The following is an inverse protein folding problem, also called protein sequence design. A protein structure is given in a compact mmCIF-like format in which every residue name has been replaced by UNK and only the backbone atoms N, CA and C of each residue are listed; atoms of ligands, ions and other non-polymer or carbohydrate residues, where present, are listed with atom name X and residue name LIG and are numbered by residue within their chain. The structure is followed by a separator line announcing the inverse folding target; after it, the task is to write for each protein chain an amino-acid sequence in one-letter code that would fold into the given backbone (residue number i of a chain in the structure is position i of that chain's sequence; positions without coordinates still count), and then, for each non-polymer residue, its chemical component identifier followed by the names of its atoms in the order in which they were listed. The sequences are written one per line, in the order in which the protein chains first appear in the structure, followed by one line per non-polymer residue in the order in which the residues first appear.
data_IF_252305480190
#
_entry.id   IF_252305480190
#
_cell.length_a   1.000
_cell.length_b   1.000
_cell.length_c   1.000
_cell.angle_alpha   90.00
_cell.angle_beta   90.00
_cell.angle_gamma   90.00
#
_symmetry.space_group_name_H-M   'P 1'
#
loop_
_entity.id
_entity.type
_entity.pdbx_description
1 polymer ?
#
# COMPACT_ATOMS: atom_id res chain seq x y z
N UNK A 1 -19.68 2.68 25.00
CA UNK A 1 -20.71 2.76 25.50
C UNK A 1 -21.98 2.79 24.16
N UNK A 2 -22.56 1.53 23.77
CA UNK A 2 -23.83 1.82 22.83
C UNK A 2 -24.75 2.44 23.00
N UNK A 3 -25.43 3.29 22.60
CA UNK A 3 -26.49 3.32 22.24
C UNK A 3 -27.76 2.36 21.84
N UNK A 4 -28.64 2.05 22.14
CA UNK A 4 -30.07 1.44 21.33
C UNK A 4 -31.57 1.81 21.48
N UNK A 5 -31.86 2.61 20.19
CA UNK A 5 -32.76 3.37 20.44
C UNK A 5 -34.17 2.92 19.46
N UNK A 6 -35.07 1.96 20.29
CA UNK A 6 -36.16 1.65 20.02
C UNK A 6 -37.19 2.50 18.70
N UNK A 7 -37.24 2.68 17.32
CA UNK A 7 -38.11 4.13 16.59
C UNK A 7 -39.13 3.68 16.32
N UNK A 8 -39.71 2.27 16.43
CA UNK A 8 -41.25 1.74 16.24
C UNK A 8 -41.73 0.44 15.48
N UNK A 9 -42.52 -0.43 15.02
CA UNK A 9 -42.94 -1.18 14.23
C UNK A 9 -43.09 -0.48 12.73
N UNK A 10 -42.79 -1.31 11.72
CA UNK A 10 -42.75 -0.74 10.30
C UNK A 10 -43.68 -2.08 9.92
N UNK A 11 -44.77 -1.93 8.82
CA UNK A 11 -45.41 -2.65 8.22
C UNK A 11 -44.58 -4.16 7.40
N UNK A 12 -45.11 -5.26 8.51
CA UNK A 12 -44.62 -6.73 8.11
C UNK A 12 -43.85 -7.56 9.69
N UNK A 13 -44.49 -6.42 10.49
CA UNK A 13 -43.79 -6.90 11.90
C UNK A 13 -41.63 -6.94 12.06
N UNK A 14 -41.29 -5.69 11.75
CA UNK A 14 -40.05 -5.16 11.48
C UNK A 14 -40.09 -4.63 12.52
N UNK A 15 -39.26 -4.71 13.66
CA UNK A 15 -38.99 -3.66 14.46
C UNK A 15 -37.72 -2.79 13.94
N UNK A 16 -37.77 -1.39 14.35
CA UNK A 16 -37.00 -0.59 13.68
C UNK A 16 -35.82 -0.08 14.69
N UNK A 17 -34.61 -0.35 15.07
CA UNK A 17 -34.16 0.22 16.24
C UNK A 17 -33.01 1.51 15.14
N UNK A 18 -32.63 2.42 16.06
CA UNK A 18 -31.29 3.00 15.77
C UNK A 18 -30.27 2.61 16.94
N UNK A 19 -29.22 2.45 16.48
CA UNK A 19 -27.91 2.24 17.13
C UNK A 19 -26.45 3.24 16.79
N UNK A 20 -26.04 3.31 18.36
CA UNK A 20 -25.26 4.72 18.09
C UNK A 20 -23.80 3.85 18.91
N UNK A 21 -22.88 4.29 18.58
CA UNK A 21 -21.59 3.99 18.98
C UNK A 21 -20.46 4.97 19.12
N UNK A 22 -20.39 4.72 20.77
CA UNK A 22 -18.97 5.78 21.40
C UNK A 22 -17.83 5.57 21.49
N UNK A 23 -17.76 3.98 21.23
CA UNK A 23 -16.40 3.82 21.35
C UNK A 23 -15.75 3.03 19.58
N UNK A 24 -15.07 3.73 19.27
CA UNK A 24 -14.35 3.03 17.84
C UNK A 24 -14.11 1.74 18.13
N UNK A 25 -13.63 1.12 17.09
CA UNK A 25 -13.19 -0.26 17.19
C UNK A 25 -14.46 -1.09 17.18
N UNK A 26 -14.45 -2.58 17.66
CA UNK A 26 -15.23 -3.34 17.46
C UNK A 26 -16.28 -2.98 18.61
N UNK A 27 -17.65 -3.53 17.99
CA UNK A 27 -19.18 -3.25 19.11
C UNK A 27 -19.62 -4.10 18.85
N UNK A 28 -19.90 -5.16 19.24
CA UNK A 28 -20.71 -6.18 19.31
C UNK A 28 -22.45 -5.67 20.39
N UNK A 29 -23.40 -6.57 19.72
CA UNK A 29 -24.96 -6.06 19.85
C UNK A 29 -25.30 -7.33 19.72
N UNK A 30 -25.45 -7.95 21.30
CA UNK A 30 -26.42 -9.45 21.30
C UNK A 30 -28.47 -8.77 21.14
N UNK A 31 -28.41 -9.72 20.30
CA UNK A 31 -29.99 -9.82 20.15
C UNK A 31 -30.75 -10.96 20.48
N UNK A 32 -31.43 -10.74 21.90
CA UNK A 32 -32.07 -11.96 22.12
C UNK A 32 -33.94 -11.92 21.45
N UNK A 33 -34.07 -13.12 21.23
CA UNK A 33 -35.32 -13.61 20.37
C UNK A 33 -36.03 -14.90 20.98
N UNK A 34 -36.95 -14.86 21.80
CA UNK A 34 -37.93 -15.72 21.85
C UNK A 34 -36.92 -17.61 22.65
N UNK A 35 -37.25 -17.72 23.59
CA UNK A 35 -37.31 -18.95 24.06
C UNK A 35 -35.52 -18.72 24.36
N UNK A 36 -34.92 -18.11 24.88
CA UNK A 36 -33.33 -17.71 24.80
C UNK A 36 -32.35 -18.02 23.90
N UNK A 37 -33.43 -17.75 22.56
CA UNK A 37 -32.35 -17.77 21.63
C UNK A 37 -31.70 -16.36 21.63
N UNK A 38 -30.35 -16.62 20.82
CA UNK A 38 -29.61 -14.99 20.38
C UNK A 38 -28.99 -14.98 19.36
N UNK A 39 -28.29 -14.13 18.98
CA UNK A 39 -27.66 -13.95 17.69
C UNK A 39 -26.97 -12.50 18.33
N UNK A 40 -25.76 -12.40 17.44
CA UNK A 40 -24.74 -11.14 17.31
C UNK A 40 -24.93 -10.35 15.82
N UNK A 41 -24.43 -9.28 16.12
CA UNK A 41 -24.32 -7.87 15.44
C UNK A 41 -22.89 -7.50 15.26
N UNK A 42 -22.03 -7.46 14.59
CA UNK A 42 -20.95 -7.48 14.61
C UNK A 42 -20.73 -5.93 13.88
N UNK A 43 -19.92 -5.30 14.62
CA UNK A 43 -20.12 -3.52 13.92
C UNK A 43 -18.71 -3.03 14.24
N UNK A 44 -17.96 -2.53 13.04
CA UNK A 44 -16.88 -1.89 13.32
C UNK A 44 -16.60 0.27 13.13
N UNK A 45 -16.72 0.48 14.43
CA UNK A 45 -17.21 1.98 14.65
C UNK A 45 -15.62 2.48 13.80
N UNK A 46 -15.88 3.74 13.17
CA UNK A 46 -14.36 4.25 12.50
C UNK A 46 -14.46 6.25 12.87
N UNK A 47 -13.31 6.49 12.87
CA UNK A 47 -13.51 7.51 12.51
C UNK A 47 -14.03 7.57 10.92
N UNK A 48 -14.38 9.19 10.17
CA UNK A 48 -14.23 9.75 9.31
C UNK A 48 -13.83 8.67 8.61
N UNK A 49 -13.91 8.46 6.87
CA UNK A 49 -13.48 8.08 5.96
C UNK A 49 -12.37 9.05 5.85
N UNK A 50 -12.72 10.46 5.59
CA UNK A 50 -11.01 11.44 5.59
C UNK A 50 -10.03 11.58 6.10
N UNK A 51 -10.69 10.70 7.59
CA UNK A 51 -9.37 11.39 8.66
C UNK A 51 -8.38 9.72 8.52
N UNK A 52 -9.32 9.23 8.35
CA UNK A 52 -8.83 7.53 8.16
C UNK A 52 -7.80 7.82 6.88
N UNK A 53 -8.38 8.16 6.04
CA UNK A 53 -7.14 8.43 4.52
C UNK A 53 -6.09 9.22 4.67
N UNK A 54 -6.22 10.42 5.67
CA UNK A 54 -5.60 11.43 5.74
C UNK A 54 -4.42 10.91 6.84
N UNK A 55 -4.82 9.98 7.81
CA UNK A 55 -4.08 9.56 8.59
C UNK A 55 -2.81 8.40 8.34
N UNK A 56 -3.81 7.47 7.02
CA UNK A 56 -3.09 6.63 6.73
C UNK A 56 -1.90 7.32 5.88
N UNK A 57 -2.16 7.64 4.70
CA UNK A 57 -1.11 8.78 4.00
C UNK A 57 0.04 9.45 4.60
N UNK A 58 -0.28 10.01 5.33
CA UNK A 58 0.97 10.58 6.69
C UNK A 58 1.74 9.83 7.25
N UNK A 59 0.96 8.69 7.69
CA UNK A 59 1.94 7.32 8.28
C UNK A 59 2.70 6.46 7.36
N UNK A 60 2.46 6.86 5.98
CA UNK A 60 2.94 6.32 5.01
C UNK A 60 4.12 7.09 4.81
N UNK A 61 4.11 8.00 4.39
CA UNK A 61 5.46 9.14 3.71
C UNK A 61 5.82 9.35 5.37
N UNK A 62 5.33 9.50 6.14
CA UNK A 62 6.84 9.53 7.46
C UNK A 62 7.33 8.24 8.12
N UNK A 63 6.74 7.25 7.87
CA UNK A 63 7.24 5.59 8.59
C UNK A 63 7.70 5.02 7.44
N UNK A 64 7.15 4.68 6.41
CA UNK A 64 7.67 4.12 5.39
C UNK A 64 8.41 4.05 4.41
N UNK A 65 8.52 5.20 3.99
CA UNK A 65 9.71 5.61 2.88
C UNK A 65 11.33 5.88 3.31
N UNK A 66 12.38 4.97 2.39
CA UNK A 66 13.39 4.67 3.03
C UNK A 66 14.57 6.32 2.35
N UNK A 67 15.23 6.86 2.96
CA UNK A 67 15.61 7.78 2.55
C UNK A 67 17.29 8.26 2.70
N UNK A 68 17.42 7.13 2.99
CA UNK A 68 19.22 6.70 2.56
C UNK A 68 19.80 7.00 1.14
N UNK A 69 20.41 7.93 0.54
CA UNK A 69 21.06 8.31 -0.50
C UNK A 69 21.98 7.33 -0.92
N UNK A 70 22.60 6.58 0.13
CA UNK A 70 23.63 6.11 -0.07
C UNK A 70 23.52 4.64 -0.35
N UNK A 71 22.01 4.15 0.07
CA UNK A 71 21.40 2.80 -0.77
C UNK A 71 20.67 2.89 -2.15
N UNK A 72 20.71 2.03 -2.61
CA UNK A 72 19.82 1.34 -3.75
C UNK A 72 18.45 1.50 -3.45
N UNK A 73 18.16 1.27 -2.65
CA UNK A 73 16.18 1.24 -2.72
C UNK A 73 16.01 2.59 -1.63
N UNK A 74 17.18 3.92 -2.20
CA UNK A 74 16.83 5.19 -1.68
C UNK A 74 15.12 5.48 -2.18
N UNK A 75 14.22 6.24 -1.69
CA UNK A 75 13.29 6.75 -2.17
C UNK A 75 12.03 5.88 -2.03
N UNK A 76 12.48 4.28 -2.12
CA UNK A 76 11.14 3.25 -1.67
C UNK A 76 10.57 3.27 -0.78
N UNK A 77 9.34 2.99 -0.82
CA UNK A 77 7.98 2.86 0.35
C UNK A 77 7.97 1.45 0.93
N UNK A 78 8.13 1.02 1.87
CA UNK A 78 8.73 -0.68 2.77
C UNK A 78 7.56 -0.74 3.27
N UNK A 79 7.74 -2.01 4.05
CA UNK A 79 6.96 -2.36 5.14
C UNK A 79 7.30 -2.07 6.72
N UNK A 80 6.79 -1.58 7.10
CA UNK A 80 6.63 -1.57 8.22
C UNK A 80 6.03 -2.05 9.35
N UNK A 81 7.14 -2.99 10.49
CA UNK A 81 6.87 -3.48 11.23
C UNK A 81 6.11 -2.85 12.47
N UNK A 82 5.03 -2.89 13.00
CA UNK A 82 4.00 -2.30 13.59
C UNK A 82 4.44 -2.74 15.33
N UNK A 83 4.96 -4.37 15.23
CA UNK A 83 5.17 -4.84 16.56
C UNK A 83 6.31 -4.21 17.11
N UNK A 84 7.31 -4.44 16.36
CA UNK A 84 8.59 -3.74 16.85
C UNK A 84 8.92 -1.66 16.54
N UNK A 85 7.89 -0.84 15.70
CA UNK A 85 8.06 -0.32 15.34
C UNK A 85 9.09 0.02 14.25
N UNK A 86 9.38 -0.63 13.60
CA UNK A 86 10.80 -0.47 12.44
C UNK A 86 10.40 -0.95 10.78
N UNK A 87 10.79 0.10 10.73
CA UNK A 87 11.20 0.02 8.88
C UNK A 87 11.99 -0.91 7.97
N UNK A 88 10.85 -1.87 7.59
CA UNK A 88 12.05 -3.26 6.83
C UNK A 88 12.07 -2.79 5.74
N UNK A 89 13.10 -3.65 4.77
CA UNK A 89 13.67 -3.16 3.56
C UNK A 89 14.67 -4.36 3.20
N UNK A 90 15.44 -4.29 2.22
CA UNK A 90 16.37 -4.85 1.93
C UNK A 90 17.21 -5.64 2.58
N UNK A 91 18.13 -4.32 3.30
CA UNK A 91 18.90 -4.22 4.16
C UNK A 91 18.45 -4.87 5.83
N UNK A 92 17.54 -4.95 5.92
CA UNK A 92 16.15 -5.21 7.56
C UNK A 92 15.43 -6.37 7.23
N UNK A 93 15.22 -7.08 6.64
CA UNK A 93 14.24 -8.03 6.39
C UNK A 93 13.79 -9.18 7.70
N UNK A 94 14.58 -8.80 9.00
CA UNK A 94 14.53 -10.04 10.32
C UNK A 94 14.70 -11.23 10.16
N UNK A 95 15.50 -12.03 9.48
CA UNK A 95 15.77 -13.32 8.80
C UNK A 95 15.05 -13.91 7.88
N UNK A 96 13.96 -12.64 7.31
CA UNK A 96 13.68 -13.46 6.13
C UNK A 96 14.18 -13.01 4.76
N UNK A 97 14.43 -14.63 4.04
CA UNK A 97 15.20 -14.45 2.79
C UNK A 97 14.44 -14.57 1.61
N UNK A 98 13.71 -13.29 1.21
CA UNK A 98 12.94 -12.59 0.48
C UNK A 98 13.05 -10.94 0.77
N UNK A 99 14.21 -10.28 0.26
CA UNK A 99 14.00 -9.03 0.01
C UNK A 99 13.05 -8.28 -0.79
N UNK A 100 13.25 -9.21 -1.76
CA UNK A 100 12.23 -9.12 -3.09
C UNK A 100 11.02 -8.52 -2.72
N UNK A 101 10.28 -9.25 -1.68
CA UNK A 101 8.80 -9.14 -1.23
C UNK A 101 8.64 -7.33 -0.59
N UNK A 102 10.04 -6.64 -0.50
CA UNK A 102 9.86 -5.02 -0.09
C UNK A 102 9.77 -4.25 -1.14
N UNK A 103 10.31 -5.09 -2.36
CA UNK A 103 10.64 -3.86 -2.96
C UNK A 103 9.74 -4.31 -4.80
N UNK A 104 8.99 -5.39 -4.74
CA UNK A 104 8.30 -5.60 -6.10
C UNK A 104 6.81 -4.91 -6.53
N UNK A 105 6.85 -4.47 -7.27
CA UNK A 105 6.29 -3.60 -8.22
C UNK A 105 5.10 -4.57 -8.93
N UNK A 106 4.73 -5.53 -7.61
CA UNK A 106 3.34 -6.44 -7.69
C UNK A 106 2.63 -6.57 -6.59
N UNK A 107 1.75 -7.44 -6.38
CA UNK A 107 0.54 -7.63 -5.29
C UNK A 107 1.05 -7.55 -4.07
N UNK A 108 2.76 -7.65 -3.69
CA UNK A 108 3.32 -7.37 -2.40
C UNK A 108 3.30 -5.89 -2.05
N UNK A 109 3.40 -5.32 -0.67
CA UNK A 109 3.03 -4.23 0.11
C UNK A 109 3.92 -3.31 -0.13
N UNK A 110 4.74 -3.68 -0.99
CA UNK A 110 5.57 -2.38 -1.25
C UNK A 110 4.78 -1.12 -2.60
N UNK A 111 4.46 -1.92 -3.57
CA UNK A 111 3.50 -1.24 -4.81
C UNK A 111 2.68 -0.46 -4.35
N UNK A 112 1.62 -0.54 -3.37
CA UNK A 112 0.50 -0.36 -3.41
C UNK A 112 0.43 1.28 -2.62
N UNK A 113 1.69 1.11 -1.63
CA UNK A 113 1.30 2.76 -1.10
C UNK A 113 1.50 4.11 -1.57
N UNK A 114 2.82 3.88 -2.55
CA UNK A 114 2.75 5.15 -3.80
C UNK A 114 1.39 5.51 -4.41
N UNK A 115 0.93 5.13 -5.04
CA UNK A 115 -0.63 4.96 -5.57
C UNK A 115 -1.60 4.91 -4.56
N UNK A 116 -1.59 4.58 -3.42
CA UNK A 116 -2.73 5.36 -2.72
C UNK A 116 -2.29 6.69 -2.30
N UNK A 117 -1.36 7.05 -1.54
CA UNK A 117 -0.77 8.62 -1.27
C UNK A 117 -1.25 9.39 -2.42
N UNK A 118 -0.44 8.72 -3.88
CA UNK A 118 -1.00 9.99 -4.92
C UNK A 118 -2.58 9.94 -4.99
N UNK A 119 -3.22 8.88 -4.99
CA UNK A 119 -4.71 8.89 -5.37
C UNK A 119 -5.56 9.92 -4.13
N UNK A 120 -4.93 9.75 -2.80
CA UNK A 120 -5.35 10.52 -1.88
C UNK A 120 -5.09 11.81 -2.09
N UNK A 121 -4.43 12.40 -2.65
CA UNK A 121 -3.43 13.56 -2.31
C UNK A 121 -4.67 14.24 -3.64
N UNK A 122 -5.22 13.55 -4.74
CA UNK A 122 -6.09 14.44 -5.75
C UNK A 122 -7.78 14.72 -5.05
N UNK A 123 -7.87 14.03 -4.38
CA UNK A 123 -8.68 14.40 -3.56
C UNK A 123 -8.60 15.42 -1.89
N UNK A 124 -7.36 14.93 -1.34
CA UNK A 124 -7.23 16.21 0.32
C UNK A 124 -5.70 15.93 -0.47
N UNK A 125 -5.53 16.98 -0.93
CA UNK A 125 -4.20 17.61 -1.45
C UNK A 125 -3.20 18.03 -0.07
N UNK A 126 -1.91 17.55 -0.13
CA UNK A 126 -0.60 17.23 0.96
C UNK A 126 0.72 17.73 0.26
N UNK A 127 1.18 19.24 0.39
CA UNK A 127 2.39 19.35 -0.20
C UNK A 127 3.49 18.40 0.00
N UNK A 128 3.98 18.10 1.14
CA UNK A 128 4.51 16.79 1.78
C UNK A 128 4.53 15.38 1.21
N UNK A 129 3.17 15.19 0.80
CA UNK A 129 2.70 13.68 0.71
C UNK A 129 3.00 13.83 -0.52
N UNK A 130 2.75 14.74 -2.06
CA UNK A 130 3.16 15.06 -2.99
C UNK A 130 4.81 14.44 -3.44
N UNK A 131 5.53 15.83 -2.76
CA UNK A 131 7.15 15.62 -2.53
C UNK A 131 7.75 14.26 -2.76
N UNK A 132 6.30 13.86 -1.18
CA UNK A 132 7.40 12.07 -1.27
C UNK A 132 7.44 11.22 -2.05
N UNK A 133 6.12 11.29 -2.98
CA UNK A 133 5.64 10.31 -4.03
C UNK A 133 6.87 10.77 -5.07
N UNK A 134 6.79 12.10 -5.60
CA UNK A 134 8.02 12.75 -6.91
C UNK A 134 9.42 11.91 -6.69
N UNK A 135 9.60 12.05 -4.66
CA UNK A 135 10.94 11.29 -4.62
C UNK A 135 10.76 10.17 -4.90
N UNK A 136 9.93 9.27 -4.94
CA UNK A 136 9.86 7.60 -5.02
C UNK A 136 9.88 7.80 -6.29
N UNK A 137 9.16 8.55 -7.35
CA UNK A 137 9.03 8.29 -8.58
C UNK A 137 10.89 8.32 -9.22
N UNK A 138 11.02 9.55 -8.82
CA UNK A 138 12.75 10.07 -8.70
C UNK A 138 13.54 9.39 -9.14
N UNK A 139 13.94 8.77 -7.69
CA UNK A 139 14.88 8.35 -7.13
C UNK A 139 14.88 6.19 -6.99
N UNK A 140 13.51 5.82 -7.01
CA UNK A 140 13.29 4.17 -7.09
C UNK A 140 12.87 4.06 -7.85
N UNK A 141 11.98 4.41 -8.93
CA UNK A 141 10.71 4.15 -9.88
C UNK A 141 11.57 4.40 -11.24
N UNK A 142 12.13 5.85 -11.76
CA UNK A 142 12.72 5.78 -12.90
C UNK A 142 13.99 5.37 -12.93
N UNK A 143 14.19 4.57 -14.19
CA UNK A 143 15.44 4.11 -13.91
C UNK A 143 16.03 3.16 -13.22
N UNK A 144 15.43 2.86 -12.63
CA UNK A 144 15.18 2.16 -11.19
C UNK A 144 14.31 0.73 -11.25
N UNK A 145 13.32 0.89 -10.72
CA UNK A 145 11.88 -0.22 -10.89
C UNK A 145 11.27 -0.22 -12.40
N UNK A 146 11.74 0.39 -13.51
CA UNK A 146 11.27 1.18 -14.50
C UNK A 146 12.46 1.51 -15.27
N UNK A 147 12.06 0.86 -16.54
CA UNK A 147 13.55 1.10 -17.38
C UNK A 147 12.92 2.68 -18.01
N UNK A 148 14.13 2.73 -18.98
CA UNK A 148 13.89 4.21 -19.36
C UNK A 148 13.70 3.95 -20.86
N UNK A 149 13.45 5.57 -21.81
CA UNK A 149 13.30 5.27 -23.19
C UNK A 149 14.68 5.20 -23.88
N UNK A 150 15.47 4.79 -23.37
CA UNK A 150 17.01 4.60 -23.27
C UNK A 150 17.33 3.35 -23.75
N UNK A 151 16.52 2.58 -22.77
CA UNK A 151 16.90 0.90 -22.59
C UNK A 151 16.09 0.11 -23.91
N UNK A 152 17.26 -0.53 -24.70
CA UNK A 152 16.56 -1.49 -25.71
C UNK A 152 17.17 -3.06 -25.07
N UNK A 153 16.24 -3.84 -25.54
CA UNK A 153 14.70 -3.88 -25.72
C UNK A 153 14.14 -3.28 -24.66
N UNK A 154 12.85 -3.52 -24.74
CA UNK A 154 11.57 -2.92 -23.72
C UNK A 154 11.98 -1.50 -23.26
N UNK A 155 12.23 -0.98 -23.52
CA UNK A 155 11.84 0.53 -22.70
C UNK A 155 10.47 1.18 -21.98
N UNK A 156 10.76 1.39 -21.62
CA UNK A 156 9.38 1.94 -20.27
C UNK A 156 8.79 0.79 -19.23
N UNK A 157 9.28 -0.36 -19.84
CA UNK A 157 9.33 -1.93 -18.89
C UNK A 157 9.12 -1.88 -17.53
N UNK A 158 8.65 -2.51 -16.58
CA UNK A 158 8.87 -2.53 -15.27
C UNK A 158 9.33 -4.21 -14.99
N UNK A 159 10.22 -4.03 -14.35
CA UNK A 159 11.04 -5.23 -13.54
C UNK A 159 9.76 -5.69 -12.74
N UNK A 160 9.30 -6.63 -13.01
CA UNK A 160 8.41 -7.89 -12.03
C UNK A 160 8.83 -9.06 -11.49
N UNK A 161 10.19 -8.93 -11.25
CA UNK A 161 11.02 -10.61 -11.08
C UNK A 161 11.89 -10.13 -9.70
N UNK A 162 12.42 -10.73 -9.05
CA UNK A 162 13.38 -10.51 -7.51
C UNK A 162 14.87 -10.06 -7.57
N UNK A 163 14.98 -10.24 -8.99
CA UNK A 163 16.16 -10.07 -9.35
C UNK A 163 16.62 -7.99 -10.27
N UNK A 164 15.50 -7.63 -9.88
CA UNK A 164 15.67 -5.98 -10.75
C UNK A 164 17.04 -4.95 -9.94
N UNK A 165 17.41 -5.43 -8.45
CA UNK A 165 18.08 -4.70 -8.27
C UNK A 165 19.36 -5.11 -8.48
N UNK A 166 19.86 -6.56 -9.13
CA UNK A 166 20.83 -6.83 -10.19
C UNK A 166 20.65 -6.05 -11.53
N UNK A 167 19.81 -6.42 -12.15
CA UNK A 167 19.91 -5.25 -13.08
C UNK A 167 19.71 -3.37 -12.97
N UNK A 168 19.72 -3.30 -12.17
CA UNK A 168 20.31 -1.92 -11.97
C UNK A 168 21.53 -1.32 -11.39
N UNK A 169 22.09 -2.49 -10.87
CA UNK A 169 23.45 -2.32 -10.19
C UNK A 169 24.39 -2.67 -11.43
N UNK A 170 25.15 -1.81 -11.74
CA UNK A 170 26.08 -1.90 -13.34
C UNK A 170 27.23 -3.03 -13.00
N UNK A 171 28.03 -3.00 -11.77
CA UNK A 171 29.07 -3.80 -11.83
C UNK A 171 28.05 -5.57 -11.79
N UNK A 172 26.90 -5.79 -11.16
CA UNK A 172 26.26 -7.13 -11.20
C UNK A 172 25.53 -7.60 -12.59
N UNK A 173 25.27 -6.18 -13.28
CA UNK A 173 24.38 -6.22 -14.37
C UNK A 173 25.46 -7.03 -15.20
N UNK A 174 26.77 -6.14 -15.52
CA UNK A 174 28.01 -6.54 -16.33
C UNK A 174 28.23 -8.57 -15.69
N UNK A 175 28.13 -8.78 -14.94
CA UNK A 175 27.90 -10.65 -14.62
C UNK A 175 26.92 -10.78 -15.20
N UNK A 176 25.79 -10.69 -15.73
CA UNK A 176 24.29 -11.49 -15.71
C UNK A 176 24.39 -11.22 -17.71
N UNK A 177 24.28 -12.18 -18.34
CA UNK A 177 24.01 -12.73 -19.14
C UNK A 177 22.54 -11.80 -20.05
N UNK A 178 22.95 -11.21 -21.34
CA UNK A 178 21.78 -10.92 -21.80
C UNK A 178 20.84 -11.73 -21.77
N UNK A 179 20.80 -13.11 -21.92
CA UNK A 179 19.33 -14.05 -21.62
C UNK A 179 19.01 -13.92 -20.14
N UNK A 180 19.67 -13.62 -19.28
CA UNK A 180 18.89 -13.31 -17.94
C UNK A 180 18.68 -12.62 -17.60
N UNK A 181 18.60 -10.91 -18.07
CA UNK A 181 17.94 -9.83 -18.49
C UNK A 181 16.75 -9.93 -18.63
N UNK A 182 16.43 -11.18 -20.22
CA UNK A 182 15.17 -11.10 -20.86
C UNK A 182 14.11 -12.25 -20.13
N UNK A 183 14.99 -13.41 -18.92
CA UNK A 183 13.97 -14.15 -18.19
C UNK A 183 13.92 -13.23 -17.08
N UNK A 184 14.24 -12.10 -17.04
CA UNK A 184 13.47 -11.09 -15.43
C UNK A 184 12.25 -10.78 -15.66
N UNK A 185 11.43 -10.77 -16.65
CA UNK A 185 9.85 -10.53 -17.16
C UNK A 185 10.00 -9.77 -16.73
N UNK A 186 10.70 -8.26 -17.63
CA UNK A 186 10.03 -7.40 -17.92
C UNK A 186 8.48 -7.04 -18.49
N UNK A 187 7.79 -8.10 -18.42
CA UNK A 187 6.29 -7.64 -18.97
C UNK A 187 5.47 -7.94 -18.06
N UNK A 188 5.50 -8.36 -16.78
CA UNK A 188 4.45 -8.56 -16.15
C UNK A 188 3.14 -7.42 -15.87
N UNK A 189 2.06 -8.29 -16.64
CA UNK A 189 1.29 -7.20 -17.38
C UNK A 189 -0.20 -6.87 -15.63
N UNK A 190 -0.15 -7.57 -14.71
CA UNK A 190 -0.53 -6.97 -13.41
C UNK A 190 0.35 -5.95 -12.79
N UNK A 191 1.72 -5.85 -13.16
CA UNK A 191 2.44 -4.53 -12.28
C UNK A 191 2.36 -3.25 -13.20
N UNK A 192 1.99 -3.05 -14.44
CA UNK A 192 1.56 -2.06 -15.19
C UNK A 192 0.34 -0.63 -14.73
N UNK A 193 -0.30 -1.45 -14.31
CA UNK A 193 -1.76 -0.64 -13.97
C UNK A 193 -1.45 0.00 -12.57
N UNK A 194 -0.49 -0.51 -11.50
CA UNK A 194 -0.43 0.20 -10.63
C UNK A 194 1.13 1.89 -10.71
N UNK A 195 1.78 1.47 -11.85
CA UNK A 195 2.72 2.12 -12.43
C UNK A 195 1.57 3.20 -13.24
N UNK A 196 0.89 2.68 -13.73
CA UNK A 196 0.07 3.74 -14.93
C UNK A 196 -0.81 4.73 -14.04
N UNK A 197 -1.43 4.10 -13.02
CA UNK A 197 -2.08 4.90 -11.99
C UNK A 197 -1.28 5.94 -11.32
N UNK A 198 -0.36 5.63 -10.94
CA UNK A 198 0.58 6.31 -9.54
C UNK A 198 1.13 7.69 -10.33
N UNK A 199 1.38 6.96 -12.21
CA UNK A 199 1.82 8.59 -13.11
C UNK A 199 0.72 9.30 -13.19
N UNK A 200 -0.65 8.39 -13.52
CA UNK A 200 -1.26 9.81 -13.63
C UNK A 200 -2.29 10.60 -12.87
N UNK A 201 -2.21 9.87 -11.35
CA UNK A 201 -2.37 10.71 -10.14
C UNK A 201 -1.60 11.22 -9.53
N UNK A 202 -0.29 11.54 -10.41
CA UNK A 202 0.42 12.72 -10.39
C UNK A 202 0.72 13.52 -11.01
N UNK A 203 0.40 13.25 -12.38
CA UNK A 203 -0.15 14.32 -13.39
C UNK A 203 -0.93 15.53 -13.12
#
# INVERSE_FOLDING_TARGET
QTEVCFLGEKPGGHLLYEVSFRKLGENILTVHYGAGNKTYLEFFATEPLETLVKKRSSFIVNSTQHRDTTKWHNGLFSAYDMKNAVLRGPDNTDGFDGWWGYVLACDDPGLCKAPYVAAKNVYFPDQKEIDAVEYYLEHFVWNGLQRTDKDDPYPYCIYGVPNWKVARDPVERARISTTNLDKMKVWRSYDYPHITMLYYHMY
#
